data_IF_241002063628
#
_entry.id   IF_241002063628
#
_cell.length_a   1.000
_cell.length_b   1.000
_cell.length_c   1.000
_cell.angle_alpha   90.00
_cell.angle_beta   90.00
_cell.angle_gamma   90.00
#
_symmetry.space_group_name_H-M   'P 1'
#
loop_
_entity.id
_entity.type
_entity.pdbx_description
1 polymer ?
#
# COMPACT_ATOMS: atom_id res chain seq x y z
N UNK A 1 -19.09 66.09 -62.65
CA UNK A 1 -19.18 65.35 -61.83
C UNK A 1 -19.81 65.14 -60.72
N UNK A 2 -21.20 64.00 -61.37
CA UNK A 2 -21.88 63.48 -59.94
C UNK A 2 -22.45 62.28 -61.03
N UNK A 3 -22.38 61.16 -59.95
CA UNK A 3 -22.32 59.88 -60.50
C UNK A 3 -23.79 59.53 -60.26
N UNK A 4 -23.79 58.24 -61.48
CA UNK A 4 -24.69 57.41 -61.26
C UNK A 4 -25.08 56.70 -60.12
N UNK A 5 -26.36 56.11 -59.63
CA UNK A 5 -26.60 54.90 -59.94
C UNK A 5 -27.84 54.37 -59.07
N UNK A 6 -28.87 53.84 -59.73
CA UNK A 6 -29.83 53.17 -59.97
C UNK A 6 -30.32 52.41 -58.24
N UNK A 7 -31.48 51.94 -58.98
CA UNK A 7 -32.82 51.04 -57.68
C UNK A 7 -32.31 49.75 -57.33
N UNK A 8 -32.32 49.47 -55.85
CA UNK A 8 -33.02 47.98 -56.11
C UNK A 8 -33.70 47.87 -55.34
N UNK A 9 -34.78 47.61 -55.04
CA UNK A 9 -35.77 46.91 -54.18
C UNK A 9 -35.69 45.50 -53.66
N UNK A 10 -35.05 44.91 -52.47
CA UNK A 10 -34.99 44.08 -51.69
C UNK A 10 -36.85 43.14 -51.24
N UNK A 11 -36.63 42.32 -51.99
CA UNK A 11 -37.75 41.22 -51.42
C UNK A 11 -37.29 40.84 -50.68
N UNK A 12 -37.83 40.53 -48.86
CA UNK A 12 -37.31 39.88 -48.08
C UNK A 12 -38.01 38.21 -48.35
N UNK A 13 -37.40 37.19 -48.23
CA UNK A 13 -37.09 36.19 -48.44
C UNK A 13 -37.22 35.65 -46.98
N UNK A 14 -38.39 35.35 -46.00
CA UNK A 14 -38.12 34.65 -44.81
C UNK A 14 -37.67 32.99 -45.30
N UNK A 15 -36.60 32.88 -44.80
CA UNK A 15 -36.11 31.20 -44.64
C UNK A 15 -36.34 30.62 -43.24
N UNK A 16 -37.55 30.35 -43.20
CA UNK A 16 -37.45 29.55 -41.75
C UNK A 16 -36.64 28.03 -41.83
N UNK A 17 -35.66 28.76 -40.77
CA UNK A 17 -34.76 27.26 -40.48
C UNK A 17 -35.16 26.42 -39.98
N UNK A 18 -35.90 25.49 -40.20
CA UNK A 18 -36.50 24.71 -39.54
C UNK A 18 -34.91 24.02 -38.36
N UNK A 19 -35.26 24.47 -37.08
CA UNK A 19 -34.18 23.32 -36.49
C UNK A 19 -34.49 21.76 -36.63
N UNK A 20 -33.89 21.21 -37.32
CA UNK A 20 -34.09 19.99 -36.79
C UNK A 20 -33.30 19.38 -35.86
N UNK A 21 -34.11 18.74 -34.74
CA UNK A 21 -33.80 18.37 -33.77
C UNK A 21 -32.91 17.35 -33.61
N UNK A 22 -32.23 17.24 -34.29
CA UNK A 22 -31.05 15.91 -34.06
C UNK A 22 -30.49 16.30 -33.07
N UNK A 23 -30.31 15.01 -32.52
CA UNK A 23 -29.39 14.52 -31.19
C UNK A 23 -29.29 15.08 -29.67
N UNK A 24 -30.51 14.21 -28.96
CA UNK A 24 -30.70 14.95 -27.98
C UNK A 24 -31.34 12.91 -26.98
N UNK A 25 -30.98 12.11 -28.09
CA UNK A 25 -31.79 10.70 -27.99
C UNK A 25 -30.54 9.99 -28.01
N UNK A 26 -29.62 10.04 -28.23
CA UNK A 26 -28.47 9.02 -28.48
C UNK A 26 -27.94 7.93 -26.98
N UNK A 27 -28.20 6.91 -27.05
CA UNK A 27 -28.18 5.61 -26.09
C UNK A 27 -27.07 6.22 -24.92
N UNK A 28 -27.55 6.28 -23.34
CA UNK A 28 -26.46 6.76 -22.61
C UNK A 28 -26.30 5.11 -21.77
N UNK A 29 -25.29 4.47 -21.48
CA UNK A 29 -24.72 3.99 -20.70
C UNK A 29 -24.00 3.96 -19.37
N UNK A 30 -24.55 3.23 -18.22
CA UNK A 30 -24.05 3.12 -17.10
C UNK A 30 -22.61 2.45 -16.78
N UNK A 31 -21.78 3.42 -15.93
CA UNK A 31 -21.01 3.02 -15.30
C UNK A 31 -20.88 2.86 -13.90
N UNK A 32 -20.63 1.52 -13.69
CA UNK A 32 -21.25 1.53 -12.28
C UNK A 32 -19.90 0.95 -11.65
N UNK A 33 -19.42 1.54 -10.60
CA UNK A 33 -18.38 1.44 -9.65
C UNK A 33 -18.67 0.63 -8.60
N UNK A 34 -17.87 -0.70 -8.28
CA UNK A 34 -17.30 -1.32 -7.17
C UNK A 34 -16.27 -0.55 -6.36
N UNK A 35 -16.07 -1.41 -4.75
CA UNK A 35 -14.93 -1.75 -4.54
C UNK A 35 -15.07 -2.85 -3.38
N UNK A 36 -13.61 -3.35 -3.88
CA UNK A 36 -13.17 -4.49 -3.41
C UNK A 36 -11.90 -4.46 -2.67
N UNK A 37 -11.77 -5.21 -1.28
CA UNK A 37 -12.92 -5.80 0.12
C UNK A 37 -13.67 -4.11 0.36
N UNK A 38 -15.12 -4.72 0.25
CA UNK A 38 -15.85 -3.49 1.03
C UNK A 38 -14.80 -2.68 2.09
N UNK A 39 -15.45 -1.18 1.86
CA UNK A 39 -14.68 -0.06 2.86
C UNK A 39 -13.25 -0.34 2.54
N UNK A 40 -12.54 -0.83 1.41
CA UNK A 40 -10.99 -0.24 1.37
C UNK A 40 -10.56 0.65 0.58
N UNK A 41 -11.93 1.48 0.49
CA UNK A 41 -12.12 2.57 -0.40
C UNK A 41 -12.81 3.43 -0.96
N UNK A 42 -12.80 4.45 -1.52
CA UNK A 42 -14.02 5.31 -2.26
C UNK A 42 -13.77 5.35 -3.51
N UNK A 43 -14.73 5.31 -4.77
CA UNK A 43 -14.25 5.57 -6.07
C UNK A 43 -15.23 6.56 -6.34
N UNK A 44 -14.64 7.02 -7.50
CA UNK A 44 -15.26 8.50 -8.35
C UNK A 44 -15.60 8.34 -9.63
N UNK A 45 -16.42 9.40 -10.94
CA UNK A 45 -16.44 8.83 -11.70
C UNK A 45 -17.40 8.39 -12.56
N UNK A 46 -18.26 7.20 -11.59
CA UNK A 46 -19.59 6.61 -12.47
C UNK A 46 -20.40 7.39 -12.65
N UNK A 47 -21.48 6.83 -13.67
CA UNK A 47 -22.80 7.57 -14.28
C UNK A 47 -23.31 7.17 -15.25
N UNK A 48 -23.98 7.75 -15.65
CA UNK A 48 -24.21 7.52 -16.98
C UNK A 48 -23.80 8.43 -18.38
N UNK A 49 -23.31 8.15 -19.39
CA UNK A 49 -22.51 8.33 -20.38
C UNK A 49 -22.61 8.13 -21.75
N UNK A 50 -22.25 8.92 -22.65
CA UNK A 50 -22.60 8.59 -24.33
C UNK A 50 -21.15 7.84 -24.53
N UNK A 51 -21.76 6.59 -25.50
CA UNK A 51 -20.52 5.80 -26.01
C UNK A 51 -19.58 7.01 -26.78
N UNK A 52 -18.10 7.02 -26.00
CA UNK A 52 -17.07 7.20 -26.43
C UNK A 52 -16.72 8.33 -25.71
N UNK A 53 -17.55 8.90 -24.72
CA UNK A 53 -17.53 9.84 -23.53
C UNK A 53 -16.11 9.45 -22.93
N UNK A 54 -14.98 10.06 -22.60
CA UNK A 54 -13.78 9.87 -22.03
C UNK A 54 -14.27 10.36 -20.14
N UNK A 55 -14.01 9.66 -19.32
CA UNK A 55 -14.89 9.95 -18.06
C UNK A 55 -12.91 9.28 -17.06
N UNK A 56 -12.73 10.19 -16.69
CA UNK A 56 -11.39 10.14 -15.24
C UNK A 56 -12.14 9.65 -14.18
N UNK A 57 -11.82 8.36 -13.81
CA UNK A 57 -12.27 7.37 -12.31
C UNK A 57 -11.15 7.56 -11.62
N UNK A 58 -11.46 7.35 -10.49
CA UNK A 58 -10.49 7.57 -8.74
C UNK A 58 -11.59 6.93 -8.03
N UNK A 59 -9.47 6.21 -7.87
CA UNK A 59 -9.70 5.19 -6.50
C UNK A 59 -9.03 5.94 -5.56
N UNK A 60 -9.72 6.15 -4.15
CA UNK A 60 -8.84 6.54 -2.63
C UNK A 60 -8.69 5.68 -1.78
N UNK A 61 -7.39 5.11 -1.39
CA UNK A 61 -8.27 3.94 -0.43
C UNK A 61 -7.78 4.59 0.81
N UNK A 62 -8.61 3.88 1.79
CA UNK A 62 -8.83 4.03 3.17
C UNK A 62 -7.96 4.12 4.09
N UNK A 63 -7.73 4.48 5.17
CA UNK A 63 -6.40 3.89 6.20
C UNK A 63 -6.29 2.86 6.37
N UNK A 64 -5.40 1.92 5.92
CA UNK A 64 -4.21 0.84 6.26
C UNK A 64 -4.65 -0.06 4.89
N UNK A 65 -4.98 0.33 4.10
CA UNK A 65 -5.66 -0.09 2.62
C UNK A 65 -4.49 0.54 1.44
N UNK A 66 -4.02 -0.31 0.32
CA UNK A 66 -3.20 0.45 -0.79
C UNK A 66 -4.29 -0.25 -1.80
N UNK A 67 -4.32 0.82 -3.03
CA UNK A 67 -5.26 0.51 -4.75
C UNK A 67 -4.16 -0.71 -5.17
N UNK A 68 -4.55 -1.17 -6.09
CA UNK A 68 -4.23 -2.45 -6.83
C UNK A 68 -4.33 -2.19 -7.79
N UNK A 69 -5.68 -2.37 -8.26
CA UNK A 69 -5.84 -2.32 -9.64
C UNK A 69 -7.83 -1.86 -10.12
N UNK A 70 -8.29 -1.40 -11.43
CA UNK A 70 -8.95 -1.47 -11.81
C UNK A 70 -9.63 -2.52 -12.52
N UNK A 71 -10.45 -3.29 -12.81
CA UNK A 71 -10.99 -4.50 -13.53
C UNK A 71 -12.27 -4.12 -13.76
N UNK A 72 -13.03 -5.13 -14.79
CA UNK A 72 -14.22 -5.47 -15.65
C UNK A 72 -14.00 -6.65 -15.37
N UNK A 73 -15.18 -7.31 -14.08
CA UNK A 73 -15.13 -8.76 -13.91
C UNK A 73 -13.36 -9.32 -13.97
N UNK A 74 -12.90 -9.81 -14.73
CA UNK A 74 -11.80 -10.33 -14.24
C UNK A 74 -10.50 -9.66 -15.43
N UNK A 75 -10.94 -9.00 -16.09
CA UNK A 75 -9.83 -8.35 -16.60
C UNK A 75 -9.41 -7.09 -16.23
N UNK A 76 -8.03 -6.90 -16.08
CA UNK A 76 -7.34 -5.30 -15.49
C UNK A 76 -7.22 -4.35 -16.52
N UNK A 77 -7.55 -3.17 -16.33
CA UNK A 77 -8.00 -2.22 -17.06
C UNK A 77 -6.53 -0.95 -16.61
N UNK A 78 -6.49 -1.03 -15.47
CA UNK A 78 -5.42 -0.01 -14.78
C UNK A 78 -4.76 -0.45 -13.36
N UNK A 79 -3.62 -0.28 -13.51
CA UNK A 79 -2.79 -0.46 -11.92
C UNK A 79 -2.69 1.12 -11.29
N UNK A 80 -3.22 2.35 -12.18
CA UNK A 80 -3.11 3.77 -12.11
C UNK A 80 -4.07 3.68 -11.05
N UNK A 81 -4.50 4.13 -9.74
CA UNK A 81 -5.72 4.63 -8.79
C UNK A 81 -6.18 5.45 -9.75
N UNK A 82 -5.83 6.25 -10.54
CA UNK A 82 -6.72 7.43 -11.39
C UNK A 82 -6.31 7.04 -12.92
N UNK A 83 -7.24 6.84 -13.63
CA UNK A 83 -7.08 6.89 -15.19
C UNK A 83 -8.34 7.36 -15.85
N UNK A 84 -8.26 7.79 -16.95
CA UNK A 84 -9.28 8.04 -18.19
C UNK A 84 -9.91 6.58 -18.51
N UNK A 85 -11.00 6.26 -18.58
CA UNK A 85 -11.75 5.43 -19.34
C UNK A 85 -12.82 6.17 -20.66
N UNK A 86 -12.62 5.04 -21.76
CA UNK A 86 -13.72 5.35 -22.42
C UNK A 86 -14.62 4.35 -22.71
N UNK A 87 -15.85 5.26 -22.27
CA UNK A 87 -17.02 4.30 -22.40
C UNK A 87 -17.73 3.73 -23.69
N UNK A 88 -17.88 2.66 -23.34
CA UNK A 88 -18.50 1.77 -24.51
C UNK A 88 -20.02 1.40 -25.10
N UNK A 89 -20.59 0.81 -25.55
CA UNK A 89 -21.64 0.40 -26.04
C UNK A 89 -22.56 -0.45 -25.34
N UNK A 90 -22.37 -0.96 -24.14
CA UNK A 90 -23.18 -1.67 -22.76
C UNK A 90 -22.86 -0.80 -21.13
N UNK A 91 -23.54 -0.82 -20.70
CA UNK A 91 -23.47 -1.00 -19.26
C UNK A 91 -22.38 -1.86 -18.91
N UNK A 92 -21.38 -1.19 -17.70
CA UNK A 92 -20.54 -1.55 -17.54
C UNK A 92 -20.55 -1.32 -15.72
N UNK A 93 -19.80 -2.47 -15.14
CA UNK A 93 -19.52 -2.20 -13.63
C UNK A 93 -18.25 -2.99 -13.51
N UNK A 94 -17.48 -1.29 -13.23
CA UNK A 94 -16.05 -1.26 -13.13
C UNK A 94 -15.31 -1.67 -11.51
N UNK A 95 -14.04 -2.27 -11.00
CA UNK A 95 -14.31 -2.48 -9.59
C UNK A 95 -12.70 -2.00 -9.89
N UNK A 96 -12.30 -1.16 -8.29
CA UNK A 96 -11.30 -0.62 -7.65
C UNK A 96 -10.98 -1.58 -7.05
N UNK A 97 -10.06 -2.34 -6.89
CA UNK A 97 -9.32 -3.63 -5.48
C UNK A 97 -8.34 -2.90 -5.32
N UNK A 98 -8.42 -3.45 -3.67
CA UNK A 98 -7.44 -2.63 -2.97
C UNK A 98 -6.27 -4.48 -2.20
N UNK A 99 -5.63 -3.71 -1.40
CA UNK A 99 -5.35 -4.88 -0.06
C UNK A 99 -4.68 -4.41 1.08
N UNK A 100 -5.11 -5.05 1.83
CA UNK A 100 -4.49 -4.46 3.18
C UNK A 100 -3.04 -4.36 3.23
N UNK A 101 -2.40 -3.20 3.92
CA UNK A 101 -1.17 -3.26 4.30
C UNK A 101 -0.84 -4.11 5.71
N UNK A 102 0.14 -4.15 5.77
CA UNK A 102 0.62 -5.30 6.80
C UNK A 102 1.30 -4.69 7.87
N UNK A 103 0.50 -4.05 8.79
CA UNK A 103 0.78 -3.13 9.65
C UNK A 103 1.29 -3.80 10.97
N UNK A 104 2.42 -3.94 11.62
CA UNK A 104 2.51 -5.10 13.17
C UNK A 104 2.80 -3.64 13.73
N UNK A 105 2.41 -4.16 15.18
CA UNK A 105 3.30 -3.24 16.32
C UNK A 105 3.68 -4.28 17.28
N UNK A 106 4.92 -4.31 17.22
CA UNK A 106 5.37 -5.10 18.65
C UNK A 106 6.04 -4.29 19.67
N UNK A 107 5.95 -4.90 20.63
CA UNK A 107 6.26 -4.33 22.36
C UNK A 107 7.61 -5.02 22.43
N UNK A 108 8.60 -4.13 23.39
CA UNK A 108 9.67 -4.35 24.00
C UNK A 108 9.39 -5.27 24.92
N UNK A 109 10.47 -6.18 25.38
CA UNK A 109 10.25 -7.04 26.51
C UNK A 109 9.71 -6.91 28.01
N UNK A 110 9.24 -5.97 28.24
CA UNK A 110 8.16 -5.34 29.43
C UNK A 110 6.91 -4.86 29.11
N UNK A 111 6.82 -4.55 27.69
CA UNK A 111 5.54 -4.25 27.45
C UNK A 111 4.34 -5.77 27.26
N UNK A 112 2.80 -4.90 28.17
CA UNK A 112 2.30 -6.23 28.12
C UNK A 112 1.14 -5.94 26.96
N UNK A 113 1.08 -4.90 26.33
CA UNK A 113 0.24 -4.44 25.75
C UNK A 113 0.06 -5.07 23.73
N UNK A 114 1.07 -4.67 23.63
CA UNK A 114 1.88 -5.63 22.17
C UNK A 114 2.49 -6.87 22.55
N UNK A 115 2.41 -7.56 21.22
CA UNK A 115 3.10 -8.62 21.00
C UNK A 115 4.54 -8.44 20.87
N UNK A 116 5.30 -9.71 20.97
CA UNK A 116 6.99 -8.87 20.74
C UNK A 116 7.62 -9.65 19.95
N UNK A 117 6.92 -10.63 19.29
CA UNK A 117 7.43 -11.27 17.83
C UNK A 117 6.65 -11.35 16.72
N UNK A 118 7.22 -11.49 15.37
CA UNK A 118 6.79 -11.66 14.29
C UNK A 118 7.03 -12.64 13.55
N UNK A 119 6.15 -13.32 12.58
CA UNK A 119 6.21 -14.41 11.58
C UNK A 119 5.93 -13.71 10.29
N UNK A 120 7.08 -13.55 9.71
CA UNK A 120 6.75 -12.67 8.55
C UNK A 120 6.04 -12.94 6.88
N UNK A 121 6.39 -15.48 6.73
CA UNK A 121 6.08 -15.78 6.25
C UNK A 121 4.37 -16.04 6.54
N UNK A 122 3.96 -16.08 7.85
CA UNK A 122 2.39 -16.22 8.24
C UNK A 122 1.72 -14.95 8.37
N UNK A 123 2.29 -13.71 8.69
CA UNK A 123 1.89 -12.35 8.61
C UNK A 123 1.11 -12.34 10.23
N UNK A 124 1.91 -13.25 11.40
CA UNK A 124 1.21 -13.29 12.18
C UNK A 124 2.30 -13.26 13.53
N UNK A 125 1.54 -12.61 14.26
CA UNK A 125 2.49 -12.19 15.97
C UNK A 125 2.08 -12.86 16.94
N UNK A 126 3.14 -12.98 17.87
CA UNK A 126 3.12 -13.94 18.87
C UNK A 126 3.32 -13.04 20.12
N UNK A 127 2.80 -13.46 21.58
CA UNK A 127 3.28 -12.51 22.90
C UNK A 127 4.76 -13.54 23.37
N UNK A 128 5.25 -13.24 24.20
CA UNK A 128 6.46 -13.66 25.15
C UNK A 128 6.48 -15.05 25.66
N UNK A 129 4.87 -15.24 25.86
CA UNK A 129 4.45 -16.84 26.61
C UNK A 129 4.58 -17.77 25.61
N UNK A 130 3.90 -17.06 24.37
CA UNK A 130 3.73 -18.23 23.04
C UNK A 130 4.63 -18.57 22.02
N UNK A 131 5.51 -17.25 21.64
CA UNK A 131 6.36 -17.66 21.13
C UNK A 131 7.62 -18.64 20.59
N UNK A 132 7.77 -19.30 21.87
CA UNK A 132 8.39 -20.37 22.05
C UNK A 132 8.26 -22.19 21.42
N UNK A 133 6.43 -21.43 21.18
CA UNK A 133 5.69 -22.92 20.50
C UNK A 133 5.96 -22.42 18.96
N UNK A 134 6.66 -21.29 18.93
CA UNK A 134 6.23 -21.35 17.22
C UNK A 134 7.72 -20.68 16.89
N UNK A 135 8.62 -21.51 17.57
CA UNK A 135 10.48 -20.72 17.07
C UNK A 135 10.18 -21.32 15.98
N UNK A 136 10.60 -22.18 15.08
CA UNK A 136 11.18 -22.30 13.23
C UNK A 136 10.02 -21.19 12.82
N UNK A 137 8.83 -20.54 13.40
CA UNK A 137 7.91 -19.04 12.46
C UNK A 137 8.34 -18.08 12.79
N UNK A 138 8.96 -17.55 13.68
CA UNK A 138 9.64 -16.25 14.12
C UNK A 138 10.58 -16.03 13.50
N UNK A 139 10.20 -14.69 12.75
CA UNK A 139 11.45 -13.99 12.02
C UNK A 139 12.21 -12.89 12.61
N UNK A 140 11.25 -12.26 13.55
CA UNK A 140 11.57 -10.91 13.90
C UNK A 140 11.52 -10.61 15.69
N UNK A 141 12.04 -10.02 16.28
CA UNK A 141 11.11 -9.28 17.36
C UNK A 141 11.48 -8.04 18.01
N UNK A 142 10.74 -7.28 18.84
CA UNK A 142 11.21 -6.01 19.51
C UNK A 142 11.64 -6.35 20.52
N UNK A 143 12.90 -5.66 21.13
CA UNK A 143 13.26 -5.09 22.41
C UNK A 143 13.94 -3.93 22.79
N UNK A 144 14.10 -3.48 23.49
CA UNK A 144 14.86 -2.24 24.11
C UNK A 144 16.08 -2.52 24.91
N UNK A 145 16.77 -1.99 24.42
CA UNK A 145 18.52 -1.58 25.16
C UNK A 145 19.00 -0.85 25.52
N UNK A 146 19.46 -0.01 26.67
CA UNK A 146 20.35 1.43 26.74
C UNK A 146 21.36 1.54 25.79
N UNK A 147 21.06 2.36 24.63
CA UNK A 147 22.63 2.85 23.66
C UNK A 147 21.65 1.73 22.03
N UNK A 148 21.01 0.86 22.21
CA UNK A 148 20.39 0.68 21.19
C UNK A 148 19.02 1.36 20.83
N UNK A 149 18.18 1.57 22.37
CA UNK A 149 16.67 2.18 22.20
C UNK A 149 15.71 1.20 21.67
N UNK A 150 15.00 1.18 21.17
CA UNK A 150 14.12 0.10 20.70
C UNK A 150 14.81 -0.33 19.08
N UNK A 151 14.53 -1.76 19.15
CA UNK A 151 15.45 -2.33 17.88
C UNK A 151 14.62 -3.84 17.76
N UNK A 152 14.91 -3.74 15.97
CA UNK A 152 14.31 -5.19 15.71
C UNK A 152 15.63 -6.05 15.72
N UNK A 153 15.62 -7.78 16.05
CA UNK A 153 16.42 -8.73 15.57
C UNK A 153 15.59 -9.67 15.72
N UNK A 154 16.55 -10.73 15.54
CA UNK A 154 15.66 -12.60 14.91
C UNK A 154 16.37 -13.25 16.36
N UNK A 155 15.61 -14.25 16.45
CA UNK A 155 16.17 -15.75 17.42
C UNK A 155 17.79 -15.44 17.22
N UNK A 156 18.02 -15.44 16.05
CA UNK A 156 19.66 -16.22 15.34
C UNK A 156 20.52 -14.71 15.68
N UNK A 157 19.97 -13.40 16.19
CA UNK A 157 21.07 -12.75 16.36
C UNK A 157 21.49 -13.07 18.16
N UNK A 158 21.03 -14.14 18.64
CA UNK A 158 21.49 -14.23 20.43
C UNK A 158 21.31 -13.35 21.29
N UNK A 159 20.63 -12.38 21.22
CA UNK A 159 20.53 -11.30 22.31
C UNK A 159 20.78 -12.07 22.89
N UNK A 160 21.03 -11.61 24.61
CA UNK A 160 20.79 -12.48 25.73
C UNK A 160 20.93 -11.60 27.49
N UNK A 161 19.72 -11.56 28.15
CA UNK A 161 20.02 -10.99 29.37
C UNK A 161 18.93 -9.84 29.28
N UNK A 162 18.34 -9.40 27.94
CA UNK A 162 17.22 -8.89 28.03
C UNK A 162 15.72 -9.37 28.47
N UNK A 163 15.41 -10.71 27.66
CA UNK A 163 14.38 -11.31 28.41
C UNK A 163 14.14 -11.87 29.33
N UNK A 164 13.47 -11.40 30.59
CA UNK A 164 13.97 -12.39 31.87
C UNK A 164 13.61 -13.48 32.26
N UNK A 165 14.28 -14.66 31.43
CA UNK A 165 13.85 -16.39 32.28
C UNK A 165 14.06 -16.88 30.89
N UNK A 166 14.01 -18.39 30.98
CA UNK A 166 14.27 -19.48 29.91
C UNK A 166 13.56 -19.71 28.92
N UNK A 167 12.32 -19.73 28.62
CA UNK A 167 11.62 -19.98 27.98
C UNK A 167 10.81 -19.12 26.94
N UNK A 168 10.76 -17.80 27.67
CA UNK A 168 10.63 -16.34 27.41
C UNK A 168 11.70 -15.67 26.33
N UNK A 169 13.29 -16.52 26.50
CA UNK A 169 14.37 -15.65 25.89
C UNK A 169 14.51 -16.04 24.82
N UNK A 170 14.34 -15.74 23.37
CA UNK A 170 14.71 -16.23 22.15
C UNK A 170 16.13 -16.87 22.09
N UNK A 171 17.36 -16.57 22.77
CA UNK A 171 18.55 -16.90 22.87
C UNK A 171 18.54 -18.38 23.61
N UNK A 172 17.51 -19.45 24.10
CA UNK A 172 17.21 -20.50 24.65
C UNK A 172 16.86 -21.92 23.87
N UNK A 173 15.88 -20.91 22.83
CA UNK A 173 15.08 -21.85 21.89
C UNK A 173 16.15 -22.45 21.02
N UNK A 174 15.93 -24.15 20.50
CA UNK A 174 16.39 -24.71 19.94
C UNK A 174 16.64 -24.36 18.32
N UNK A 175 15.31 -23.92 18.09
CA UNK A 175 15.39 -22.96 16.76
C UNK A 175 15.52 -21.81 16.58
N UNK A 176 16.64 -20.96 15.97
CA UNK A 176 16.42 -20.14 15.83
C UNK A 176 16.90 -19.13 14.43
N UNK A 177 16.00 -18.81 14.05
CA UNK A 177 15.74 -17.87 12.65
C UNK A 177 16.67 -16.36 13.00
N UNK A 178 17.52 -16.33 11.98
CA UNK A 178 18.02 -15.00 11.62
C UNK A 178 17.60 -14.14 10.49
N UNK A 179 17.30 -13.22 11.12
CA UNK A 179 17.04 -12.43 9.83
C UNK A 179 17.82 -11.13 9.65
N UNK A 180 18.23 -10.69 8.75
CA UNK A 180 19.29 -9.95 8.74
C UNK A 180 18.78 -8.01 8.00
N UNK A 181 19.42 -7.17 8.17
CA UNK A 181 18.80 -5.84 8.26
C UNK A 181 19.39 -4.95 7.81
N UNK A 182 19.57 -3.83 6.87
CA UNK A 182 20.35 -2.64 6.19
C UNK A 182 19.20 -1.37 6.11
N UNK A 183 19.58 -0.40 6.98
CA UNK A 183 19.01 1.03 7.36
C UNK A 183 18.67 1.09 5.39
N UNK A 184 17.70 1.87 4.59
CA UNK A 184 17.79 2.01 3.47
C UNK A 184 17.44 3.96 3.22
N UNK A 185 18.25 4.42 3.25
CA UNK A 185 18.48 6.10 3.21
C UNK A 185 18.30 6.61 1.99
N UNK A 186 18.19 5.52 0.77
CA UNK A 186 17.88 6.02 -0.56
C UNK A 186 16.38 6.28 -0.93
N UNK A 187 15.25 5.46 -0.41
CA UNK A 187 13.99 5.27 -0.48
C UNK A 187 13.32 6.50 0.54
N UNK A 188 12.72 7.26 -0.21
CA UNK A 188 11.78 7.82 0.65
C UNK A 188 10.25 7.40 0.54
N UNK A 189 9.86 8.38 2.50
CA UNK A 189 8.19 7.28 2.08
C UNK A 189 7.21 6.84 1.01
N UNK A 190 7.46 8.17 0.72
CA UNK A 190 6.21 8.56 -0.67
C UNK A 190 6.87 7.42 -1.66
N UNK A 191 7.74 7.00 -1.84
CA UNK A 191 8.46 6.01 -2.78
C UNK A 191 8.29 4.51 -1.88
N UNK A 192 8.17 4.28 -0.89
CA UNK A 192 7.83 3.41 -0.20
C UNK A 192 6.33 2.55 -0.21
N UNK A 193 5.47 4.06 -0.42
CA UNK A 193 4.07 4.00 -0.37
C UNK A 193 3.56 3.65 -1.53
N UNK A 194 4.25 3.62 -2.95
CA UNK A 194 4.25 3.46 -4.11
C UNK A 194 4.40 1.96 -4.32
N UNK A 195 5.26 1.07 -3.64
CA UNK A 195 5.89 0.21 -4.10
C UNK A 195 4.71 -1.00 -3.16
N UNK A 196 4.31 -1.51 -4.26
CA UNK A 196 3.04 -3.22 -3.83
C UNK A 196 3.92 -3.92 -3.06
N UNK A 197 2.93 -4.67 -2.30
CA UNK A 197 3.45 -6.43 -1.60
C UNK A 197 3.94 -6.96 -2.57
N UNK A 198 5.03 -7.79 -2.94
CA UNK A 198 5.02 -8.95 -4.02
C UNK A 198 5.67 -7.90 -4.85
N UNK A 199 6.40 -6.86 -5.27
CA UNK A 199 7.28 -6.20 -5.95
C UNK A 199 8.53 -7.11 -5.88
N UNK A 200 9.12 -7.45 -6.90
CA UNK A 200 10.75 -8.41 -7.11
C UNK A 200 11.02 -7.16 -6.81
N UNK A 201 10.97 -5.81 -7.28
CA UNK A 201 12.28 -4.79 -6.75
C UNK A 201 12.24 -4.70 -5.28
N UNK A 202 11.81 -5.21 -4.73
CA UNK A 202 11.85 -4.92 -3.01
C UNK A 202 13.30 -5.69 -2.56
N UNK A 203 13.93 -6.70 -3.44
CA UNK A 203 15.17 -7.49 -2.73
C UNK A 203 15.99 -5.95 -3.24
N UNK A 204 16.29 -5.33 -4.17
CA UNK A 204 17.23 -4.61 -4.32
C UNK A 204 17.48 -3.44 -3.58
N UNK A 205 16.96 -3.29 -2.83
CA UNK A 205 17.33 -2.39 -1.48
C UNK A 205 17.90 -3.31 -0.46
N UNK A 206 18.38 -4.76 -0.59
CA UNK A 206 18.89 -5.24 0.62
C UNK A 206 20.15 -5.26 0.38
N UNK A 207 21.21 -5.08 0.60
CA UNK A 207 22.77 -5.30 0.75
C UNK A 207 23.34 -5.96 2.04
N UNK A 208 24.16 -7.43 1.25
CA UNK A 208 24.56 -8.38 2.49
C UNK A 208 25.57 -7.54 2.88
N UNK A 209 26.62 -6.90 2.14
CA UNK A 209 27.50 -5.90 3.34
C UNK A 209 27.41 -5.07 4.05
N UNK A 210 26.10 -4.49 3.92
CA UNK A 210 25.64 -3.43 5.15
C UNK A 210 24.74 -4.49 5.86
N UNK A 211 24.28 -5.29 6.10
CA UNK A 211 23.46 -5.72 6.45
C UNK A 211 24.07 -6.07 7.83
N UNK A 212 22.84 -6.39 9.00
CA UNK A 212 23.59 -6.26 10.30
C UNK A 212 22.42 -6.98 11.23
N UNK A 213 22.77 -7.98 11.97
CA UNK A 213 21.20 -9.00 13.05
C UNK A 213 20.48 -8.06 13.78
N UNK A 214 20.84 -6.89 13.97
CA UNK A 214 19.96 -5.79 14.62
C UNK A 214 19.49 -4.66 13.63
N UNK A 215 18.30 -4.04 13.81
CA UNK A 215 18.51 -2.74 13.00
C UNK A 215 18.11 -1.38 14.71
N UNK A 216 18.84 -0.79 14.93
CA UNK A 216 18.35 0.27 16.01
C UNK A 216 18.16 0.98 16.18
N UNK A 217 18.06 2.23 17.22
CA UNK A 217 18.25 3.87 17.02
C UNK A 217 16.52 3.76 16.22
N UNK A 218 15.44 3.26 16.13
CA UNK A 218 14.32 3.41 15.55
C UNK A 218 13.76 4.42 15.52
N UNK A 219 13.56 5.26 14.16
CA UNK A 219 12.60 6.63 14.55
C UNK A 219 11.52 6.36 13.24
N UNK A 220 10.71 7.25 13.31
CA UNK A 220 10.04 7.62 11.98
C UNK A 220 10.10 7.50 11.01
N UNK A 221 9.42 7.07 10.05
CA UNK A 221 9.95 7.26 8.50
C UNK A 221 11.05 6.65 8.16
N UNK A 222 11.79 6.42 9.09
CA UNK A 222 13.03 5.22 9.00
C UNK A 222 12.56 4.27 8.13
N UNK A 223 13.42 3.64 6.73
CA UNK A 223 13.38 2.61 5.87
C UNK A 223 14.45 1.54 6.04
N UNK A 224 14.06 -0.07 6.21
CA UNK A 224 15.10 -0.79 6.42
C UNK A 224 14.43 -2.12 5.40
N UNK A 225 15.49 -2.34 4.69
CA UNK A 225 15.29 -3.86 4.29
C UNK A 225 15.97 -4.93 4.92
N UNK A 226 15.24 -5.86 4.60
CA UNK A 226 15.55 -7.25 5.17
C UNK A 226 15.47 -8.37 4.70
N UNK A 227 15.91 -9.30 5.76
CA UNK A 227 16.48 -10.93 4.34
C UNK A 227 16.06 -11.97 5.64
N UNK A 228 14.88 -12.43 5.90
CA UNK A 228 14.66 -14.14 6.61
C UNK A 228 15.58 -14.64 6.52
N UNK A 229 15.88 -15.81 7.55
CA UNK A 229 16.60 -17.08 6.63
C UNK A 229 16.24 -18.09 5.56
N UNK A 230 14.48 -17.96 5.48
CA UNK A 230 14.19 -18.52 4.70
C UNK A 230 14.26 -18.25 3.49
N UNK A 231 14.80 -17.08 3.51
CA UNK A 231 15.34 -16.17 2.11
C UNK A 231 14.50 -15.09 1.38
N UNK A 232 12.90 -14.53 2.30
CA UNK A 232 12.10 -13.71 1.85
C UNK A 232 12.93 -12.50 2.25
N UNK A 233 12.85 -11.48 1.19
CA UNK A 233 13.42 -9.83 0.85
C UNK A 233 11.81 -9.03 1.64
N UNK A 234 12.17 -8.41 1.98
CA UNK A 234 10.98 -7.28 2.77
C UNK A 234 12.14 -5.86 2.95
N UNK A 235 11.00 -5.42 2.73
CA UNK A 235 11.33 -3.41 3.34
C UNK A 235 10.25 -3.37 4.22
N UNK A 236 10.49 -2.20 5.40
CA UNK A 236 10.00 -2.22 6.82
C UNK A 236 9.78 -0.37 6.69
N UNK A 237 9.04 -0.03 6.51
CA UNK A 237 9.10 1.79 7.26
C UNK A 237 8.76 1.83 8.42
N UNK A 238 9.17 2.68 9.60
CA UNK A 238 9.00 3.17 10.42
C UNK A 238 7.56 4.07 10.72
N UNK A 239 6.56 3.41 11.59
CA UNK A 239 5.45 4.47 11.45
C UNK A 239 5.36 4.95 13.07
N UNK A 240 5.67 4.30 13.65
CA UNK A 240 5.91 5.33 15.41
C UNK A 240 6.93 4.16 16.52
N UNK A 241 7.26 4.87 17.30
CA UNK A 241 8.13 4.65 18.15
C UNK A 241 7.74 4.71 19.90
N UNK A 242 7.43 4.55 20.70
CA UNK A 242 7.71 4.46 21.98
C UNK A 242 9.35 3.84 22.77
N UNK A 243 9.89 4.61 23.19
CA UNK A 243 11.26 4.48 23.87
C UNK A 243 10.76 3.57 25.19
N UNK A 244 11.39 2.79 25.23
CA UNK A 244 11.84 1.80 26.71
C UNK A 244 11.31 0.74 27.17
N UNK A 245 11.35 -0.18 27.91
CA UNK A 245 11.25 -1.65 27.99
C UNK A 245 9.89 -2.37 28.10
N UNK A 246 8.70 -1.15 28.23
CA UNK A 246 7.79 -1.60 28.60
C UNK A 246 7.25 -0.51 26.54
N UNK A 247 7.91 0.50 26.16
CA UNK A 247 8.08 0.66 24.74
C UNK A 247 7.70 -0.29 23.42
N UNK A 248 7.14 0.47 22.39
CA UNK A 248 6.72 -0.39 21.02
C UNK A 248 7.42 0.04 20.01
N UNK A 249 7.45 -0.74 18.48
CA UNK A 249 7.36 0.22 17.25
C UNK A 249 6.35 -0.19 16.69
N UNK A 250 5.51 0.22 16.13
CA UNK A 250 4.60 0.42 14.62
C UNK A 250 5.37 0.21 13.90
N UNK A 251 4.97 0.13 12.42
CA UNK A 251 5.89 -0.45 11.24
C UNK A 251 4.84 -0.88 9.76
N UNK A 252 4.89 -0.39 9.29
CA UNK A 252 4.66 -1.31 7.97
C UNK A 252 5.65 -1.76 6.93
N UNK A 253 5.11 -3.13 6.51
CA UNK A 253 6.68 -3.72 5.92
C UNK A 253 5.68 -4.33 4.76
N UNK A 254 6.32 -4.47 3.45
CA UNK A 254 6.22 -5.29 2.18
C UNK A 254 7.14 -6.44 2.79
N UNK A 255 6.68 -7.73 1.66
CA UNK A 255 7.74 -8.83 1.70
C UNK A 255 7.38 -8.74 -0.33
N UNK A 256 8.69 -9.36 -0.91
CA UNK A 256 9.22 -9.40 -2.66
C UNK A 256 7.96 -11.34 -2.89
#
# INVERSE_FOLDING_TARGET
MKTNLVKVALMAAAFVVGFSSCDDDDPTYTVTLAVNPSNAGTVTGGGDYKKGDIIQLTATANENFYFVSWTEGTNELSTEATFDYTVGDKDVTLTANFNEKKIVTLGAQSNTTFPGFLSVSEGATYNFNEASSHQAAVDIFCFYEVGNDIALASPGSNITGIFGGTETDPANWTTKNTTLFNQVTTLTVAQFDTIPNGDANIQTYYSADAARKKAKLLIKDNIYAFKTQNGTYGLLKVIDVSVGADGFIKFEYKTK
#
